data_IF_453737822218
#
_entry.id   IF_453737822218
#
_cell.length_a   1.000
_cell.length_b   1.000
_cell.length_c   1.000
_cell.angle_alpha   90.00
_cell.angle_beta   90.00
_cell.angle_gamma   90.00
#
_symmetry.space_group_name_H-M   'P 1'
#
loop_
_entity.id
_entity.type
_entity.pdbx_description
1 polymer ?
#
# COMPACT_ATOMS: atom_id res chain seq x y z
N UNK A 1 87.64 -8.10 23.56
CA UNK A 1 88.05 -8.34 24.81
C UNK A 1 88.61 -6.27 25.42
N UNK A 2 88.19 -5.74 25.85
CA UNK A 2 88.49 -4.82 27.37
C UNK A 2 87.79 -4.26 27.34
N UNK A 3 87.03 -3.62 28.85
CA UNK A 3 86.25 -2.24 28.86
C UNK A 3 87.16 -1.22 29.58
N UNK A 4 86.58 0.02 29.41
CA UNK A 4 85.99 0.63 31.12
C UNK A 4 85.48 1.67 30.41
N UNK A 5 83.96 2.01 30.79
CA UNK A 5 83.86 2.23 32.50
C UNK A 5 84.79 3.82 32.90
N UNK A 6 83.92 4.84 33.12
CA UNK A 6 82.90 5.28 33.28
C UNK A 6 82.92 6.71 34.29
N UNK A 7 82.15 7.52 34.69
CA UNK A 7 81.74 8.64 35.57
C UNK A 7 81.25 9.76 35.26
N UNK A 8 80.71 11.06 35.22
CA UNK A 8 79.64 11.35 36.19
C UNK A 8 78.98 12.11 36.33
N UNK A 9 77.75 12.92 37.04
CA UNK A 9 77.16 14.26 36.88
C UNK A 9 76.17 14.19 35.75
N UNK A 10 75.01 13.81 35.97
CA UNK A 10 73.96 14.35 37.07
C UNK A 10 74.05 15.84 37.56
N UNK A 11 73.30 16.71 37.50
CA UNK A 11 72.68 17.85 38.29
C UNK A 11 71.82 18.89 37.62
N UNK A 12 71.68 19.05 36.30
CA UNK A 12 71.49 20.18 35.77
C UNK A 12 69.55 19.76 34.94
N UNK A 13 69.32 18.95 34.78
CA UNK A 13 67.91 18.38 34.47
C UNK A 13 66.84 18.48 35.32
N UNK A 14 66.77 19.12 36.03
CA UNK A 14 65.36 18.94 37.41
C UNK A 14 65.00 20.24 37.48
N UNK A 15 65.08 21.09 36.78
CA UNK A 15 64.59 22.77 36.95
C UNK A 15 63.19 23.15 35.88
N UNK A 16 63.21 22.07 35.28
CA UNK A 16 62.46 22.91 33.78
C UNK A 16 61.09 21.29 33.86
N UNK A 17 60.29 21.28 35.39
CA UNK A 17 59.15 20.25 35.21
C UNK A 17 58.37 20.78 36.22
N UNK A 18 58.25 21.86 36.26
CA UNK A 18 57.38 22.21 37.45
C UNK A 18 56.27 23.73 36.56
N UNK A 19 56.25 23.17 35.72
CA UNK A 19 55.28 24.40 34.89
C UNK A 19 54.42 23.67 34.41
N UNK A 20 54.03 22.37 34.97
CA UNK A 20 52.74 21.96 34.13
C UNK A 20 51.63 21.76 35.10
N UNK A 21 51.12 21.89 35.76
CA UNK A 21 50.58 21.46 37.06
C UNK A 21 48.99 23.02 37.43
N UNK A 22 48.72 23.40 36.17
CA UNK A 22 47.41 24.29 36.59
C UNK A 22 46.53 24.00 35.19
N UNK A 23 45.11 24.11 35.45
CA UNK A 23 43.76 23.39 34.66
C UNK A 23 44.09 22.27 34.14
N UNK A 24 44.00 21.24 34.84
CA UNK A 24 43.09 19.69 34.46
C UNK A 24 42.02 19.66 35.82
N UNK A 25 41.12 20.93 35.50
CA UNK A 25 39.48 20.52 36.28
C UNK A 25 38.63 19.25 35.37
N UNK A 26 38.82 18.56 35.61
CA UNK A 26 38.05 16.97 34.58
C UNK A 26 36.54 17.99 35.08
N UNK A 27 36.00 18.39 33.69
CA UNK A 27 34.65 18.45 33.90
C UNK A 27 33.73 17.12 34.57
N UNK A 28 33.25 17.89 35.61
CA UNK A 28 32.13 17.07 36.10
C UNK A 28 31.52 16.41 35.41
N UNK A 29 31.07 15.33 34.57
CA UNK A 29 30.78 14.34 33.90
C UNK A 29 28.52 14.96 34.21
N UNK A 30 28.55 16.07 33.20
CA UNK A 30 26.71 15.90 33.61
C UNK A 30 26.26 14.83 33.66
N UNK A 31 25.71 14.59 34.60
CA UNK A 31 24.65 13.51 34.74
C UNK A 31 23.75 13.93 33.34
N UNK A 32 23.65 13.02 32.11
CA UNK A 32 22.64 13.32 31.69
C UNK A 32 21.40 12.52 32.24
N UNK A 33 20.22 13.46 31.67
CA UNK A 33 19.05 13.26 33.00
C UNK A 33 18.59 11.92 31.57
N UNK A 34 18.43 10.73 33.04
CA UNK A 34 18.04 9.57 32.11
C UNK A 34 16.87 9.70 31.45
N UNK A 35 17.19 9.06 30.41
CA UNK A 35 16.40 9.82 29.14
C UNK A 35 14.63 9.07 29.37
N UNK A 36 14.02 9.74 29.61
CA UNK A 36 13.12 9.67 30.30
C UNK A 36 11.86 8.90 29.40
N UNK A 37 12.06 7.24 29.01
CA UNK A 37 11.66 6.09 28.44
C UNK A 37 10.59 6.18 28.52
N UNK A 38 9.53 6.70 27.74
CA UNK A 38 7.78 6.85 27.74
C UNK A 38 7.42 5.33 27.46
N UNK A 39 6.48 5.27 28.55
CA UNK A 39 5.56 3.81 28.44
C UNK A 39 5.05 3.85 27.16
N UNK A 40 4.74 2.34 27.00
CA UNK A 40 4.09 2.47 26.00
C UNK A 40 2.44 3.20 26.08
N UNK A 41 1.97 2.94 27.05
CA UNK A 41 0.81 4.12 27.16
C UNK A 41 0.62 4.90 26.80
N UNK A 42 1.96 6.18 27.71
CA UNK A 42 2.27 7.18 27.38
C UNK A 42 2.10 7.52 25.95
N UNK A 43 3.12 6.79 25.22
CA UNK A 43 3.41 7.40 23.74
C UNK A 43 1.77 6.77 23.18
N UNK A 44 0.97 5.74 23.62
CA UNK A 44 -0.42 6.05 22.84
C UNK A 44 -1.32 7.12 23.11
N UNK A 45 -1.13 7.45 23.99
CA UNK A 45 -1.65 8.82 24.99
C UNK A 45 -0.91 9.98 23.74
N UNK A 46 0.12 10.31 23.83
CA UNK A 46 0.70 10.85 23.22
C UNK A 46 0.39 11.14 21.85
N UNK A 47 0.22 10.17 20.89
CA UNK A 47 0.04 9.99 19.42
C UNK A 47 -1.52 10.43 19.23
N UNK A 48 -2.31 9.91 20.52
CA UNK A 48 -3.48 9.84 20.22
C UNK A 48 -4.09 11.51 20.37
N UNK A 49 -3.45 12.62 21.51
CA UNK A 49 -3.28 13.55 21.57
C UNK A 49 -3.00 14.58 20.39
N UNK A 50 -1.90 14.11 19.33
CA UNK A 50 -1.15 14.77 18.32
C UNK A 50 -1.93 14.49 17.25
N UNK A 51 -2.84 13.26 17.14
CA UNK A 51 -3.54 13.20 16.27
C UNK A 51 -5.59 14.18 16.32
N UNK A 52 -5.56 14.20 17.81
CA UNK A 52 -6.93 14.98 17.83
C UNK A 52 -6.46 17.14 17.29
N UNK A 53 -5.37 16.71 17.85
CA UNK A 53 -4.82 18.12 17.47
C UNK A 53 -4.78 18.71 15.89
N UNK A 54 -4.45 17.82 15.83
CA UNK A 54 -3.85 17.91 14.40
C UNK A 54 -5.80 17.61 13.69
N UNK A 55 -6.46 16.60 13.65
CA UNK A 55 -7.92 16.78 13.30
C UNK A 55 -8.79 17.92 13.79
N UNK A 56 -8.36 18.62 15.01
CA UNK A 56 -9.15 19.96 15.49
C UNK A 56 -8.92 20.61 14.63
N UNK A 57 -7.47 21.24 13.82
CA UNK A 57 -6.99 22.14 13.24
C UNK A 57 -7.23 22.02 11.76
N UNK A 58 -7.15 21.09 11.17
CA UNK A 58 -8.02 20.82 10.04
C UNK A 58 -9.68 21.53 9.58
N UNK A 59 -10.15 20.66 11.01
CA UNK A 59 -11.54 21.06 10.98
C UNK A 59 -11.93 22.69 11.10
N UNK A 60 -11.05 23.30 12.09
CA UNK A 60 -10.94 24.63 12.03
C UNK A 60 -10.72 25.62 10.47
N UNK A 61 -9.46 24.82 9.79
CA UNK A 61 -9.28 25.55 8.75
C UNK A 61 -10.44 25.04 7.27
N UNK A 62 -11.11 24.15 7.44
CA UNK A 62 -12.02 23.71 6.84
C UNK A 62 -13.29 24.66 6.75
N UNK A 63 -13.67 24.63 8.30
CA UNK A 63 -14.74 25.96 8.62
C UNK A 63 -14.38 27.34 7.80
N UNK A 64 -13.21 27.65 8.49
CA UNK A 64 -12.59 29.14 7.55
C UNK A 64 -12.28 29.39 6.20
N UNK A 65 -11.93 28.39 5.38
CA UNK A 65 -12.34 28.20 4.33
C UNK A 65 -13.35 28.02 3.88
N UNK A 66 -14.29 27.39 4.16
CA UNK A 66 -16.11 27.97 3.63
C UNK A 66 -16.50 28.74 3.86
N UNK A 67 -16.18 29.61 5.06
CA UNK A 67 -16.17 30.99 5.10
C UNK A 67 -15.99 32.23 4.23
N UNK A 68 -14.84 31.70 3.75
CA UNK A 68 -14.43 32.74 2.89
C UNK A 68 -14.27 32.22 1.26
N UNK A 69 -15.18 31.11 1.41
CA UNK A 69 -15.62 31.13 -0.88
C UNK A 69 -14.88 29.98 -0.98
N UNK A 70 -15.67 29.37 -2.62
CA UNK A 70 -14.93 28.46 -3.20
C UNK A 70 -13.97 28.82 -3.72
N UNK A 71 -12.50 29.62 -3.64
CA UNK A 71 -11.44 29.14 -4.13
C UNK A 71 -10.49 28.98 -3.17
N UNK A 72 -10.92 29.27 -1.85
CA UNK A 72 -10.38 28.79 -0.57
C UNK A 72 -10.59 27.57 -0.58
N UNK A 73 -11.79 26.81 -0.34
CA UNK A 73 -12.16 25.51 -0.06
C UNK A 73 -11.20 24.73 -1.47
N UNK A 74 -11.29 24.92 -2.57
CA UNK A 74 -10.24 24.54 -3.52
C UNK A 74 -8.85 24.70 -3.21
N UNK A 75 -8.58 26.13 -2.71
CA UNK A 75 -7.08 25.92 -2.36
C UNK A 75 -6.60 24.98 -1.44
N UNK A 76 -7.53 24.94 -0.12
CA UNK A 76 -7.19 24.02 1.02
C UNK A 76 -7.72 22.31 0.47
N UNK A 77 -8.38 22.53 -0.43
CA UNK A 77 -8.79 20.71 -0.93
C UNK A 77 -7.70 20.14 -1.69
N UNK A 78 -7.13 21.08 -2.48
CA UNK A 78 -5.69 20.77 -3.24
C UNK A 78 -4.28 20.76 -2.38
N UNK A 79 -4.30 21.48 -1.19
CA UNK A 79 -3.31 21.24 -0.14
C UNK A 79 -3.47 20.11 0.26
N UNK A 80 -4.34 19.98 1.03
CA UNK A 80 -4.62 18.70 1.78
C UNK A 80 -4.57 17.41 0.89
N UNK A 81 -4.94 17.22 -0.01
CA UNK A 81 -4.58 16.21 -1.09
C UNK A 81 -3.38 16.37 -1.84
N UNK A 82 -2.64 16.74 -2.25
CA UNK A 82 -0.91 16.79 -2.09
C UNK A 82 -0.41 16.50 -0.98
N UNK A 83 -0.74 16.98 0.41
CA UNK A 83 -0.01 16.44 1.22
C UNK A 83 -0.47 15.15 2.20
N UNK A 84 -1.66 14.37 1.62
CA UNK A 84 -2.01 13.39 1.92
C UNK A 84 -1.28 12.25 0.89
N UNK A 85 -1.29 12.82 -0.31
CA UNK A 85 -0.41 12.02 -1.42
C UNK A 85 0.80 11.53 -1.19
N UNK A 86 2.01 12.87 -0.33
CA UNK A 86 3.20 12.93 0.07
C UNK A 86 2.99 11.42 0.76
N UNK A 87 2.43 11.85 1.98
CA UNK A 87 2.06 10.65 3.17
C UNK A 87 1.91 8.79 2.45
N UNK A 88 1.08 9.47 1.59
CA UNK A 88 1.02 7.67 0.82
C UNK A 88 2.19 7.52 0.11
N UNK A 89 2.91 8.10 -0.31
CA UNK A 89 4.46 7.71 -1.45
C UNK A 89 5.22 7.58 -0.39
N UNK A 90 5.53 8.05 1.31
CA UNK A 90 6.03 7.76 2.37
C UNK A 90 5.43 6.36 2.88
N UNK A 91 4.44 6.07 2.45
CA UNK A 91 3.84 4.57 3.42
C UNK A 91 3.29 5.30 4.83
N UNK A 92 3.14 6.22 4.98
CA UNK A 92 2.39 6.83 6.13
C UNK A 92 1.22 6.64 6.10
N UNK A 93 0.35 5.52 6.27
CA UNK A 93 -1.17 6.00 5.13
C UNK A 93 -1.98 5.96 6.73
N UNK A 94 -1.68 6.15 7.80
CA UNK A 94 -2.21 6.73 9.64
C UNK A 94 -2.41 8.82 9.30
N UNK A 95 -1.24 8.85 8.94
CA UNK A 95 -1.38 10.43 8.41
C UNK A 95 -2.11 10.62 7.01
N UNK A 96 -2.05 10.34 5.95
CA UNK A 96 -2.97 9.93 4.94
C UNK A 96 -4.48 9.92 5.15
N UNK A 97 -4.77 8.87 6.08
CA UNK A 97 -6.17 8.94 6.20
C UNK A 97 -6.45 9.54 7.52
N UNK A 98 -5.73 10.61 8.37
CA UNK A 98 -6.20 11.84 9.25
C UNK A 98 -6.96 12.92 7.84
N UNK A 99 -5.70 13.24 7.02
CA UNK A 99 -5.93 14.09 5.84
C UNK A 99 -6.76 13.81 5.51
N UNK A 100 -7.00 13.18 4.84
CA UNK A 100 -8.31 12.05 3.76
C UNK A 100 -9.63 12.24 4.30
N UNK A 101 -10.03 11.46 5.72
CA UNK A 101 -11.18 11.97 6.25
C UNK A 101 -11.97 13.59 6.86
N UNK A 102 -10.72 14.26 6.98
CA UNK A 102 -11.03 15.79 6.69
C UNK A 102 -11.38 16.41 4.98
N UNK A 103 -10.58 15.51 4.59
CA UNK A 103 -10.30 15.82 2.83
C UNK A 103 -11.68 15.97 2.34
N UNK A 104 -12.48 14.43 2.54
CA UNK A 104 -13.77 14.02 1.75
C UNK A 104 -15.02 14.42 2.59
N UNK A 105 -14.88 15.55 4.00
CA UNK A 105 -15.74 16.28 4.55
C UNK A 105 -16.31 17.79 3.75
N UNK A 106 -14.51 17.99 3.41
CA UNK A 106 -14.57 19.75 2.47
C UNK A 106 -15.26 19.49 1.51
N UNK A 107 -14.87 18.16 0.21
CA UNK A 107 -14.92 17.83 -0.67
C UNK A 107 -15.73 17.10 -1.12
N UNK A 108 -16.96 17.12 -0.64
CA UNK A 108 -18.13 15.62 -0.01
C UNK A 108 -18.30 14.72 -1.78
N UNK A 109 -18.18 15.09 -2.90
CA UNK A 109 -18.37 15.16 -4.62
C UNK A 109 -17.11 14.75 -5.18
N UNK A 110 -15.97 14.82 -4.46
CA UNK A 110 -14.72 14.63 -5.21
C UNK A 110 -14.79 12.89 -4.69
N UNK A 111 -15.40 12.52 -6.31
CA UNK A 111 -15.28 10.87 -5.38
C UNK A 111 -13.77 10.17 -6.20
N UNK A 112 -13.14 10.80 -6.72
CA UNK A 112 -11.19 10.33 -7.32
C UNK A 112 -10.80 10.42 -5.43
N UNK A 113 -11.51 11.73 -4.74
CA UNK A 113 -10.02 11.64 -3.55
C UNK A 113 -10.89 10.25 -2.67
N UNK A 114 -12.32 10.47 -2.75
CA UNK A 114 -12.87 9.11 -1.94
C UNK A 114 -12.13 7.67 -2.11
N UNK A 115 -12.06 7.42 -3.51
CA UNK A 115 -11.97 6.77 -3.78
C UNK A 115 -9.78 6.45 -3.70
N UNK A 116 -9.52 7.28 -3.34
CA UNK A 116 -7.94 7.34 -2.79
C UNK A 116 -7.81 7.15 -1.75
N UNK A 117 -8.66 7.83 -0.34
CA UNK A 117 -9.36 7.18 0.93
C UNK A 117 -9.49 6.26 1.31
N UNK A 118 -10.32 5.15 0.57
CA UNK A 118 -10.83 3.82 0.37
C UNK A 118 -9.87 3.03 0.63
N UNK A 119 -9.09 3.08 -0.73
CA UNK A 119 -7.18 2.30 -0.81
C UNK A 119 -6.52 2.60 0.33
N UNK A 120 -6.39 3.43 0.68
CA UNK A 120 -4.97 3.63 2.20
C UNK A 120 -6.05 3.27 3.22
N UNK A 121 -7.45 3.51 3.39
CA UNK A 121 -8.32 2.80 4.59
C UNK A 121 -7.84 1.44 4.31
N UNK A 122 -7.77 0.53 3.46
CA UNK A 122 -7.55 -1.03 3.30
C UNK A 122 -6.18 -1.20 3.74
N UNK A 123 -5.20 -0.41 3.11
CA UNK A 123 -3.61 -0.64 3.74
C UNK A 123 -3.19 -0.15 5.24
N UNK A 124 -4.27 0.09 6.07
CA UNK A 124 -4.55 0.33 7.03
C UNK A 124 -5.32 -0.49 8.07
N UNK A 125 -5.93 -1.65 7.55
CA UNK A 125 -6.97 -2.69 7.49
C UNK A 125 -8.53 -2.22 8.16
N UNK A 126 -8.20 -0.97 8.29
CA UNK A 126 -9.90 -0.20 8.32
C UNK A 126 -10.91 -0.54 6.97
N UNK A 127 -10.80 -2.21 7.02
CA UNK A 127 -11.55 -2.73 5.83
C UNK A 127 -13.55 -2.46 5.66
N UNK A 128 -14.04 -2.01 6.78
CA UNK A 128 -15.27 -1.72 7.40
C UNK A 128 -15.28 -0.08 6.53
N UNK A 129 -14.64 0.71 6.98
CA UNK A 129 -14.30 2.07 6.44
C UNK A 129 -14.83 2.62 5.04
N UNK A 130 -13.26 1.68 5.00
CA UNK A 130 -13.16 1.69 3.12
C UNK A 130 -14.83 1.22 2.52
N UNK A 131 -14.99 -0.04 2.92
CA UNK A 131 -16.15 -0.86 2.26
C UNK A 131 -17.85 0.67 2.03
N UNK A 132 -17.74 1.15 3.21
CA UNK A 132 -19.16 1.74 2.71
C UNK A 132 -18.74 3.33 1.86
N UNK A 133 -17.38 3.56 1.94
CA UNK A 133 -17.06 4.60 1.35
C UNK A 133 -17.22 4.39 -0.58
N UNK A 134 -16.46 2.82 -1.00
CA UNK A 134 -16.44 2.27 -1.91
C UNK A 134 -17.96 1.95 -2.39
N UNK A 135 -19.03 1.72 -1.64
CA UNK A 135 -20.08 1.38 -1.89
C UNK A 135 -20.79 2.90 -2.83
N UNK A 136 -20.66 3.79 -1.85
CA UNK A 136 -21.18 5.20 -2.23
C UNK A 136 -20.30 5.55 -3.93
N UNK A 137 -18.86 5.51 -4.14
CA UNK A 137 -18.29 5.80 -4.95
C UNK A 137 -18.87 4.93 -5.85
N UNK A 138 -19.13 3.68 -6.07
CA UNK A 138 -19.38 2.84 -6.93
C UNK A 138 -20.86 3.06 -7.78
N UNK A 139 -21.57 3.19 -6.50
CA UNK A 139 -22.92 3.46 -6.65
C UNK A 139 -23.42 4.84 -7.21
N UNK A 140 -22.09 6.03 -7.16
CA UNK A 140 -22.46 7.18 -8.26
C UNK A 140 -21.47 7.05 -9.44
N UNK A 141 -20.47 6.26 -9.84
CA UNK A 141 -19.60 6.52 -10.67
C UNK A 141 -21.04 5.94 -11.89
N UNK A 142 -20.69 6.74 -13.20
CA UNK A 142 -20.95 6.53 -14.70
C UNK A 142 -20.10 5.08 -14.94
N UNK A 143 -21.08 4.17 -15.45
CA UNK A 143 -21.09 3.03 -16.16
C UNK A 143 -20.25 1.57 -15.20
N UNK A 144 -20.46 1.67 -13.84
CA UNK A 144 -19.43 1.43 -13.15
C UNK A 144 -17.96 1.23 -13.14
N UNK A 145 -17.66 2.36 -12.40
CA UNK A 145 -16.29 2.07 -12.87
C UNK A 145 -15.25 1.14 -12.46
N UNK A 146 -14.97 0.29 -13.14
CA UNK A 146 -14.16 -0.94 -13.37
C UNK A 146 -12.90 -1.24 -12.33
N UNK A 147 -12.21 0.04 -12.14
CA UNK A 147 -11.11 -0.03 -10.84
C UNK A 147 -12.38 0.18 -9.41
N UNK A 148 -12.40 0.79 -8.76
CA UNK A 148 -13.79 1.02 -8.13
C UNK A 148 -14.67 -0.46 -7.93
N UNK A 149 -15.07 -1.30 -9.28
CA UNK A 149 -15.77 -1.93 -9.00
C UNK A 149 -14.94 -3.16 -8.38
N UNK A 150 -13.29 -3.35 -8.93
CA UNK A 150 -12.90 -4.59 -8.43
C UNK A 150 -11.97 -4.25 -7.55
N UNK A 151 -11.84 -3.49 -6.60
CA UNK A 151 -11.82 -3.16 -5.45
C UNK A 151 -12.63 -3.34 -4.69
N UNK A 152 -13.88 -2.44 -4.43
CA UNK A 152 -15.26 -3.15 -3.94
C UNK A 152 -15.31 -4.56 -4.12
N UNK A 153 -15.29 -5.57 -4.85
CA UNK A 153 -15.33 -7.42 -5.01
C UNK A 153 -14.51 -7.67 -4.06
N UNK A 154 -13.21 -7.15 -4.40
CA UNK A 154 -12.01 -7.74 -3.41
C UNK A 154 -12.72 -7.33 -1.84
N UNK A 155 -12.89 -6.55 -1.27
CA UNK A 155 -13.12 -5.59 -0.11
C UNK A 155 -14.39 -6.36 0.34
N UNK A 156 -15.71 -6.92 -0.24
CA UNK A 156 -16.51 -7.48 0.06
C UNK A 156 -16.04 -9.05 0.35
N UNK A 157 -15.17 -9.36 -0.94
CA UNK A 157 -14.24 -10.72 -0.49
C UNK A 157 -13.69 -11.51 0.65
N UNK A 158 -13.07 -9.93 1.21
CA UNK A 158 -12.34 -9.90 2.12
C UNK A 158 -12.82 -10.04 3.56
N UNK A 159 -14.33 -9.58 3.75
CA UNK A 159 -15.15 -9.68 4.30
C UNK A 159 -15.96 -10.56 5.03
N UNK A 160 -16.18 -11.77 3.69
CA UNK A 160 -16.39 -12.98 3.47
C UNK A 160 -18.21 -12.82 2.98
N UNK A 161 -18.41 -11.14 2.45
CA UNK A 161 -19.28 -11.24 1.89
C UNK A 161 -19.69 -11.56 0.78
N UNK A 162 -19.15 -13.08 0.02
CA UNK A 162 -18.52 -13.63 -1.24
C UNK A 162 -20.05 -13.39 -1.98
N UNK A 163 -21.06 -13.42 -1.88
CA UNK A 163 -22.50 -12.99 -2.73
C UNK A 163 -22.22 -12.08 -3.52
N UNK A 164 -22.43 -10.81 -2.57
CA UNK A 164 -21.70 -9.43 -3.12
C UNK A 164 -21.28 -9.05 -3.28
N UNK A 165 -19.44 -9.84 -3.65
CA UNK A 165 -18.64 -9.47 -4.34
C UNK A 165 -18.64 -9.90 -5.44
N UNK A 166 -19.70 -11.46 -5.82
CA UNK A 166 -20.06 -11.96 -6.55
C UNK A 166 -20.65 -11.22 -7.70
N UNK A 167 -21.98 -10.49 -7.30
CA UNK A 167 -22.49 -9.42 -8.03
C UNK A 167 -21.57 -8.43 -8.31
N UNK A 168 -20.75 -7.71 -8.04
CA UNK A 168 -20.36 -6.16 -8.63
C UNK A 168 -19.44 -7.63 -9.10
N UNK A 169 -18.59 -8.26 -9.47
CA UNK A 169 -17.87 -8.45 -10.32
C UNK A 169 -18.28 -9.64 -11.52
N UNK A 170 -20.04 -9.48 -11.65
CA UNK A 170 -21.00 -10.36 -12.72
C UNK A 170 -21.23 -8.85 -13.33
N UNK A 171 -21.39 -7.88 -12.86
CA UNK A 171 -21.57 -6.73 -13.37
C UNK A 171 -20.47 -5.71 -13.98
N UNK A 172 -19.28 -6.06 -13.02
CA UNK A 172 -18.08 -5.39 -14.37
C UNK A 172 -18.10 -6.22 -15.64
N UNK A 173 -18.36 -7.66 -15.70
CA UNK A 173 -18.11 -8.54 -16.50
C UNK A 173 -18.86 -8.68 -17.69
N UNK A 174 -20.19 -7.73 -17.56
CA UNK A 174 -21.55 -7.33 -18.34
C UNK A 174 -20.94 -6.40 -19.26
N UNK A 175 -20.37 -5.35 -18.29
CA UNK A 175 -20.41 -3.84 -18.92
C UNK A 175 -19.23 -3.49 -19.43
N UNK A 176 -17.88 -4.56 -18.61
CA UNK A 176 -16.64 -4.52 -19.68
C UNK A 176 -16.19 -5.92 -19.66
N UNK A 177 -16.58 -6.09 -20.73
CA UNK A 177 -16.82 -7.77 -21.39
C UNK A 177 -15.35 -8.42 -21.99
N UNK A 178 -14.16 -7.52 -21.90
CA UNK A 178 -12.68 -8.21 -22.04
C UNK A 178 -11.45 -7.44 -20.57
N UNK A 179 -12.17 -7.07 -19.84
CA UNK A 179 -11.75 -6.97 -18.50
C UNK A 179 -11.58 -8.74 -17.52
N UNK A 180 -9.84 -8.93 -18.07
CA UNK A 180 -9.98 -9.98 -17.18
C UNK A 180 -9.96 -10.18 -16.24
N UNK A 181 -9.21 -9.43 -14.74
CA UNK A 181 -9.16 -9.31 -13.12
C UNK A 181 -10.97 -9.55 -12.73
N UNK A 182 -11.50 -8.81 -13.23
CA UNK A 182 -13.06 -9.85 -13.02
C UNK A 182 -13.52 -10.81 -13.21
N UNK A 183 -12.92 -11.61 -14.35
CA UNK A 183 -13.44 -12.58 -14.60
C UNK A 183 -12.43 -13.46 -13.77
N UNK A 184 -11.33 -13.46 -13.50
CA UNK A 184 -10.27 -14.65 -12.70
C UNK A 184 -10.84 -14.14 -11.62
N UNK A 185 -11.17 -13.25 -11.04
CA UNK A 185 -11.84 -12.85 -9.34
C UNK A 185 -12.79 -13.54 -9.16
N UNK A 186 -14.14 -13.64 -10.05
CA UNK A 186 -15.16 -14.51 -9.81
C UNK A 186 -14.83 -15.72 -9.98
N UNK A 187 -14.35 -16.28 -11.08
CA UNK A 187 -13.36 -17.54 -11.17
C UNK A 187 -12.79 -17.98 -9.94
N UNK A 188 -11.95 -17.44 -9.10
CA UNK A 188 -11.35 -17.55 -8.06
C UNK A 188 -12.21 -17.67 -6.74
N UNK A 189 -13.40 -16.71 -6.89
CA UNK A 189 -14.60 -16.94 -5.88
C UNK A 189 -15.59 -18.66 -5.93
N UNK A 190 -15.11 -18.57 -7.19
CA UNK A 190 -16.20 -20.16 -7.05
C UNK A 190 -15.06 -21.19 -7.37
N UNK A 191 -13.80 -21.07 -7.30
CA UNK A 191 -12.97 -22.23 -7.04
C UNK A 191 -13.01 -22.57 -5.51
N UNK A 192 -13.23 -21.11 -4.75
CA UNK A 192 -12.82 -21.33 -3.59
C UNK A 192 -14.37 -22.39 -2.75
N UNK A 193 -15.22 -22.24 -3.40
CA UNK A 193 -16.52 -23.20 -2.87
C UNK A 193 -16.58 -24.20 -3.80
N UNK A 194 -15.49 -24.94 -4.09
CA UNK A 194 -15.11 -26.25 -5.05
C UNK A 194 -15.91 -26.05 -5.88
N UNK A 195 -16.86 -25.34 -7.08
CA UNK A 195 -17.52 -25.55 -7.96
C UNK A 195 -15.91 -25.06 -8.95
N UNK A 196 -15.38 -25.88 -9.50
CA UNK A 196 -14.27 -26.27 -9.96
C UNK A 196 -15.06 -25.53 -11.63
N UNK A 197 -15.45 -26.72 -12.03
CA UNK A 197 -16.72 -27.04 -13.40
C UNK A 197 -16.70 -25.55 -13.79
N UNK A 198 -17.57 -24.44 -12.78
CA UNK A 198 -18.53 -23.15 -13.14
C UNK A 198 -17.28 -22.44 -13.20
N UNK A 199 -15.95 -22.67 -12.20
CA UNK A 199 -15.26 -21.81 -12.43
C UNK A 199 -14.37 -21.62 -13.97
N UNK A 200 -14.18 -23.29 -14.26
CA UNK A 200 -13.24 -23.42 -15.59
C UNK A 200 -14.15 -22.66 -16.96
N UNK A 201 -15.54 -22.77 -16.83
CA UNK A 201 -16.16 -22.34 -17.97
C UNK A 201 -16.55 -21.10 -17.70
N UNK A 202 -16.32 -20.33 -16.80
CA UNK A 202 -16.37 -18.76 -16.82
C UNK A 202 -15.24 -18.34 -17.90
N UNK A 203 -13.85 -19.28 -17.29
CA UNK A 203 -12.56 -18.44 -17.72
C UNK A 203 -12.66 -18.41 -19.20
N UNK A 204 -13.08 -19.81 -19.57
CA UNK A 204 -13.43 -20.21 -21.11
C UNK A 204 -14.01 -19.39 -21.82
N UNK A 205 -15.60 -19.23 -21.28
CA UNK A 205 -16.49 -18.14 -21.66
C UNK A 205 -15.78 -16.50 -21.86
N UNK A 206 -15.03 -16.00 -20.80
CA UNK A 206 -14.12 -14.86 -20.93
C UNK A 206 -12.94 -14.85 -21.64
N UNK A 207 -12.49 -15.52 -21.98
CA UNK A 207 -11.73 -16.47 -23.37
C UNK A 207 -12.07 -16.04 -24.61
N UNK A 208 -13.46 -16.58 -24.96
CA UNK A 208 -14.06 -16.62 -26.06
C UNK A 208 -13.95 -14.82 -26.60
N UNK A 209 -14.39 -14.28 -25.39
CA UNK A 209 -14.21 -13.00 -25.45
C UNK A 209 -13.67 -11.91 -25.82
N UNK A 210 -12.44 -12.22 -25.40
CA UNK A 210 -11.24 -12.20 -25.24
C UNK A 210 -10.10 -12.73 -25.69
N UNK A 211 -9.64 -13.24 -26.58
CA UNK A 211 -8.73 -14.42 -27.16
C UNK A 211 -7.51 -13.90 -27.58
N UNK A 212 -6.45 -15.02 -27.22
CA UNK A 212 -4.92 -14.10 -27.25
C UNK A 212 -4.04 -13.95 -26.19
N UNK A 213 -4.83 -14.06 -25.01
CA UNK A 213 -4.16 -14.20 -23.83
C UNK A 213 -4.13 -15.45 -22.97
N UNK A 214 -2.76 -16.03 -22.86
CA UNK A 214 -2.54 -17.57 -22.18
C UNK A 214 -3.06 -16.87 -20.68
N UNK A 215 -3.41 -15.72 -19.90
CA UNK A 215 -3.92 -15.39 -18.53
C UNK A 215 -5.48 -16.72 -17.98
N UNK A 216 -6.02 -16.68 -19.09
CA UNK A 216 -7.36 -17.52 -18.85
C UNK A 216 -7.17 -18.78 -18.60
N UNK A 217 -6.50 -19.41 -19.49
CA UNK A 217 -6.12 -21.05 -19.83
C UNK A 217 -4.80 -20.83 -18.45
N UNK A 218 -4.09 -20.31 -17.74
CA UNK A 218 -3.62 -20.15 -16.95
C UNK A 218 -4.73 -20.46 -15.33
N UNK A 219 -5.27 -19.46 -15.07
CA UNK A 219 -6.03 -20.25 -14.12
C UNK A 219 -6.96 -20.93 -14.31
N UNK A 220 -7.44 -21.37 -15.31
CA UNK A 220 -8.19 -22.95 -15.54
C UNK A 220 -6.96 -23.78 -14.64
N UNK A 221 -5.49 -23.57 -15.02
CA UNK A 221 -4.57 -24.59 -14.89
C UNK A 221 -5.00 -24.96 -13.59
N UNK A 222 -4.62 -23.79 -12.64
CA UNK A 222 -4.55 -23.34 -11.48
C UNK A 222 -5.63 -23.87 -10.46
N UNK A 223 -7.17 -23.63 -10.88
CA UNK A 223 -7.74 -24.24 -10.43
C UNK A 223 -7.80 -25.65 -9.67
N UNK A 224 -7.28 -26.56 -11.05
CA UNK A 224 -7.27 -27.73 -11.22
C UNK A 224 -5.91 -28.54 -10.95
N UNK A 225 -5.21 -27.79 -10.42
CA UNK A 225 -3.97 -27.85 -9.54
C UNK A 225 -4.30 -27.76 -8.11
N UNK A 226 -5.51 -26.58 -7.66
CA UNK A 226 -5.84 -26.77 -6.57
C UNK A 226 -6.88 -28.28 -5.97
N UNK A 227 -7.02 -28.68 -7.31
CA UNK A 227 -8.20 -30.03 -7.30
C UNK A 227 -7.06 -31.59 -7.41
N UNK A 228 -5.46 -31.27 -7.24
CA UNK A 228 -4.63 -32.43 -7.74
C UNK A 228 -4.91 -33.10 -9.57
N UNK A 229 -5.71 -32.67 -9.51
CA UNK A 229 -6.11 -32.60 -10.90
C UNK A 229 -4.78 -32.20 -12.87
N UNK A 230 -3.40 -33.08 -11.66
CA UNK A 230 -2.43 -32.42 -12.38
C UNK A 230 -2.09 -32.82 -14.22
N UNK A 231 -2.73 -33.89 -14.19
CA UNK A 231 -2.58 -33.47 -15.91
C UNK A 231 -3.86 -32.65 -16.74
N UNK A 232 -4.80 -32.25 -16.23
CA UNK A 232 -5.36 -31.47 -16.51
C UNK A 232 -5.13 -30.42 -16.67
N UNK A 233 -4.21 -29.78 -15.76
CA UNK A 233 -3.52 -28.85 -14.95
C UNK A 233 -2.39 -28.45 -16.03
N UNK A 234 -1.39 -29.82 -16.33
CA UNK A 234 -0.47 -29.23 -17.56
C UNK A 234 -0.63 -29.19 -18.70
N UNK A 235 -2.14 -29.56 -19.35
CA UNK A 235 -2.87 -29.24 -21.06
C UNK A 235 -3.55 -27.73 -20.55
N UNK A 236 -3.71 -27.36 -19.58
CA UNK A 236 -3.73 -26.02 -19.81
C UNK A 236 -2.84 -24.74 -19.17
N UNK A 237 -1.99 -25.39 -19.15
CA UNK A 237 -0.67 -23.91 -18.67
C UNK A 237 0.01 -24.38 -20.06
N UNK A 238 -0.39 -25.54 -21.06
CA UNK A 238 0.59 -25.91 -21.84
C UNK A 238 0.06 -24.86 -22.97
N UNK A 239 -1.50 -24.78 -22.80
CA UNK A 239 -2.45 -23.82 -24.04
C UNK A 239 -2.18 -22.39 -23.50
N UNK A 240 -2.04 -22.00 -22.10
CA UNK A 240 -1.45 -20.73 -21.94
C UNK A 240 -0.29 -20.10 -22.83
N UNK A 241 1.24 -21.00 -22.45
CA UNK A 241 2.18 -20.58 -23.05
C UNK A 241 1.83 -20.59 -24.54
N UNK A 242 1.26 -21.66 -24.75
CA UNK A 242 1.00 -21.30 -26.84
C UNK A 242 0.32 -20.14 -26.89
N UNK A 243 -0.70 -19.59 -25.95
CA UNK A 243 -1.32 -18.58 -26.84
C UNK A 243 -0.32 -17.00 -26.59
N UNK A 244 0.57 -17.27 -25.16
CA UNK A 244 1.33 -16.44 -24.79
C UNK A 244 2.68 -16.08 -25.91
N UNK A 245 3.40 -17.27 -26.20
CA UNK A 245 4.10 -17.38 -27.59
C UNK A 245 3.69 -16.69 -28.49
N UNK A 246 2.85 -17.14 -29.26
CA UNK A 246 1.72 -16.23 -30.30
C UNK A 246 1.73 -15.25 -30.40
N UNK A 247 1.73 -14.22 -29.10
CA UNK A 247 1.26 -13.21 -28.94
C UNK A 247 2.46 -12.55 -29.23
N UNK A 248 3.58 -13.03 -28.37
CA UNK A 248 5.37 -12.75 -28.62
C UNK A 248 5.46 -12.83 -30.06
N UNK A 249 5.45 -13.99 -30.94
CA UNK A 249 5.84 -14.59 -31.94
C UNK A 249 5.86 -13.27 -32.88
N UNK A 250 4.13 -12.81 -32.58
CA UNK A 250 3.27 -11.76 -33.74
C UNK A 250 3.58 -10.40 -33.43
N UNK A 251 4.13 -10.11 -32.22
CA UNK A 251 4.37 -8.74 -31.89
C UNK A 251 6.05 -8.13 -32.33
N UNK A 252 6.70 -9.43 -32.12
CA UNK A 252 8.26 -8.95 -32.62
C UNK A 252 8.29 -9.72 -34.33
N UNK A 253 7.26 -10.50 -34.98
CA UNK A 253 7.91 -11.17 -35.96
C UNK A 253 8.76 -12.05 -35.74
N UNK A 254 9.28 -12.04 -34.86
CA UNK A 254 9.67 -13.55 -34.33
C UNK A 254 9.26 -15.14 -34.46
N UNK A 255 9.09 -15.88 -35.55
CA UNK A 255 8.43 -17.14 -35.82
C UNK A 255 9.75 -17.80 -34.92
N UNK A 256 9.33 -18.26 -33.65
CA UNK A 256 10.29 -19.19 -33.02
C UNK A 256 9.74 -20.60 -32.76
N UNK A 257 10.39 -21.01 -34.02
CA UNK A 257 9.92 -22.33 -34.50
C UNK A 257 11.43 -23.12 -33.89
N UNK A 258 11.34 -23.92 -32.64
CA UNK A 258 12.29 -25.00 -32.55
C UNK A 258 11.76 -25.90 -31.67
#
# INVERSE_FOLDING_TARGET
MKKLNFNLRILTFISLALWLSSCAQTPKKKEVPAQKHLSQKQIEELNQKTIDRVSKRLEELSVAAKASGPDKVRFLASDMYLKASAALMEGDYQTANLIFKHLVKLAPKDYFVKQKYAISLIRTGEIEASLKILEEVFKASKRKDLKVGLVLGGVYSSLGQVEKSRNVYKRLISIHKKNEEACIFLAKSYALEKKTKRAAKLLKNCNKRDPGKGIYNYYIGKIYVDKKYYKTAKTYFQRALKEENKLLSSGYGLRLDK
#
